data_IF_657898022943
#
_entry.id   IF_657898022943
#
_cell.length_a   1.000
_cell.length_b   1.000
_cell.length_c   1.000
_cell.angle_alpha   90.00
_cell.angle_beta   90.00
_cell.angle_gamma   90.00
#
_symmetry.space_group_name_H-M   'P 1'
#
loop_
_entity.id
_entity.type
_entity.pdbx_description
1 polymer ?
#
# COMPACT_ATOMS: atom_id res chain seq x y z
N UNK A 1 -4.65 -27.18 -11.47
CA UNK A 1 -4.25 -27.20 -13.18
C UNK A 1 -5.68 -26.38 -13.63
N UNK A 2 -6.53 -27.16 -13.41
CA UNK A 2 -8.15 -27.05 -14.29
C UNK A 2 -8.03 -25.25 -14.64
N UNK A 3 -7.86 -24.44 -13.44
CA UNK A 3 -7.74 -22.85 -13.98
C UNK A 3 -7.37 -22.55 -15.09
N UNK A 4 -5.96 -23.20 -14.76
CA UNK A 4 -5.05 -22.33 -16.65
C UNK A 4 -5.69 -23.12 -18.19
N UNK A 5 -5.81 -24.16 -18.04
CA UNK A 5 -6.53 -25.05 -18.92
C UNK A 5 -7.74 -23.96 -19.62
N UNK A 6 -8.60 -23.51 -19.22
CA UNK A 6 -9.71 -22.17 -19.23
C UNK A 6 -9.22 -21.08 -20.01
N UNK A 7 -7.87 -20.48 -19.22
CA UNK A 7 -7.40 -19.19 -19.81
C UNK A 7 -6.48 -19.66 -21.06
N UNK A 8 -6.05 -20.61 -20.90
CA UNK A 8 -5.45 -21.30 -22.56
C UNK A 8 -6.46 -20.70 -23.49
N UNK A 9 -7.42 -21.26 -23.28
CA UNK A 9 -8.57 -21.43 -24.57
C UNK A 9 -9.12 -20.27 -24.91
N UNK A 10 -9.40 -19.37 -24.18
CA UNK A 10 -9.54 -18.09 -24.43
C UNK A 10 -8.73 -16.63 -24.98
N UNK A 11 -7.54 -16.79 -24.46
CA UNK A 11 -6.51 -15.97 -24.57
C UNK A 11 -5.08 -16.48 -25.01
N UNK A 12 -5.01 -17.90 -25.38
CA UNK A 12 -3.97 -18.56 -26.13
C UNK A 12 -3.50 -17.99 -27.27
N UNK A 13 -3.94 -16.86 -28.14
CA UNK A 13 -2.97 -16.25 -29.25
C UNK A 13 -2.53 -15.23 -29.37
N UNK A 14 -3.36 -14.31 -27.15
CA UNK A 14 -2.61 -13.11 -27.10
C UNK A 14 -1.38 -13.20 -26.15
N UNK A 15 -1.13 -14.66 -25.40
CA UNK A 15 -0.23 -14.44 -24.75
C UNK A 15 1.46 -14.62 -25.33
N UNK A 16 1.25 -15.06 -26.65
CA UNK A 16 2.88 -15.49 -27.92
C UNK A 16 3.02 -13.86 -28.33
N UNK A 17 2.41 -12.74 -27.98
CA UNK A 17 2.38 -11.34 -28.65
C UNK A 17 3.08 -11.13 -26.94
N UNK A 18 2.74 -11.35 -25.86
CA UNK A 18 2.86 -9.91 -25.03
C UNK A 18 3.11 -11.27 -23.57
N UNK A 19 4.25 -11.90 -23.86
CA UNK A 19 5.14 -12.59 -22.70
C UNK A 19 4.72 -11.39 -21.01
N UNK A 20 3.77 -12.13 -20.67
CA UNK A 20 3.42 -11.11 -19.38
C UNK A 20 4.23 -11.95 -18.46
N UNK A 21 5.38 -11.72 -18.26
CA UNK A 21 6.08 -12.50 -16.83
C UNK A 21 5.50 -11.93 -15.50
N UNK A 22 4.62 -13.24 -14.78
CA UNK A 22 3.95 -12.47 -13.35
C UNK A 22 5.73 -12.66 -12.44
N UNK A 23 6.07 -11.92 -12.45
CA UNK A 23 6.95 -12.01 -11.33
C UNK A 23 6.88 -12.16 -9.71
N UNK A 24 6.25 -13.40 -8.87
CA UNK A 24 5.62 -13.54 -7.80
C UNK A 24 6.77 -12.07 -6.88
N UNK A 25 6.57 -11.37 -6.79
CA UNK A 25 7.33 -10.41 -5.54
C UNK A 25 6.50 -11.18 -3.94
N UNK A 26 7.85 -11.64 -3.70
CA UNK A 26 7.46 -11.85 -2.10
C UNK A 26 8.24 -11.18 -1.06
N UNK A 27 7.11 -10.06 -0.78
CA UNK A 27 7.50 -8.82 0.29
C UNK A 27 7.32 -9.67 1.72
N UNK A 28 8.03 -8.70 2.74
CA UNK A 28 8.01 -9.40 3.92
C UNK A 28 7.84 -8.08 4.76
N UNK A 29 7.02 -7.85 5.91
CA UNK A 29 7.04 -6.88 6.51
C UNK A 29 8.65 -5.74 6.83
N UNK A 30 9.21 -6.55 6.99
CA UNK A 30 10.56 -5.54 7.06
C UNK A 30 11.03 -4.65 5.80
N UNK A 31 10.64 -5.28 4.69
CA UNK A 31 10.68 -4.29 3.54
C UNK A 31 9.95 -2.90 3.60
N UNK A 32 9.00 -2.93 4.37
CA UNK A 32 8.18 -1.90 4.37
C UNK A 32 8.94 -0.49 5.13
N UNK A 33 9.99 -0.62 5.63
CA UNK A 33 10.85 0.19 6.59
C UNK A 33 11.63 0.79 6.69
N UNK A 34 10.41 1.66 5.19
CA UNK A 34 11.19 2.94 4.72
C UNK A 34 11.33 4.40 5.01
N UNK A 35 10.60 4.11 6.24
CA UNK A 35 10.57 5.94 7.31
C UNK A 35 11.89 6.50 7.43
N UNK A 36 12.39 7.24 7.14
CA UNK A 36 13.67 8.57 7.54
C UNK A 36 13.65 8.55 8.78
N UNK A 37 14.78 9.07 9.70
CA UNK A 37 14.68 9.75 10.89
C UNK A 37 13.79 10.79 11.00
N UNK A 38 13.55 11.33 10.04
CA UNK A 38 12.78 12.33 10.24
C UNK A 38 10.99 12.35 10.54
N UNK A 39 10.50 11.12 9.32
CA UNK A 39 9.48 10.76 9.48
C UNK A 39 9.07 9.67 10.62
N UNK A 40 10.14 9.01 11.37
CA UNK A 40 9.98 8.94 12.51
C UNK A 40 9.91 9.38 13.58
N UNK A 41 10.70 10.39 13.83
CA UNK A 41 10.54 11.47 15.24
C UNK A 41 9.13 12.13 15.14
N UNK A 42 8.81 12.54 13.83
CA UNK A 42 7.64 13.51 13.76
C UNK A 42 6.61 12.43 14.00
N UNK A 43 6.36 11.12 13.64
CA UNK A 43 5.49 10.47 14.06
C UNK A 43 5.71 10.05 15.70
N UNK A 44 6.36 10.30 16.43
CA UNK A 44 6.66 9.74 17.66
C UNK A 44 6.38 11.30 18.44
N UNK A 45 6.90 12.65 17.66
CA UNK A 45 5.93 13.69 18.31
C UNK A 45 4.22 14.05 18.24
N UNK A 46 3.82 13.29 17.36
CA UNK A 46 2.26 13.64 17.01
C UNK A 46 1.63 12.72 18.13
N UNK A 47 2.64 11.15 18.47
CA UNK A 47 1.95 10.36 19.57
C UNK A 47 2.25 10.78 20.71
N UNK A 48 3.37 11.32 21.27
CA UNK A 48 3.72 12.22 22.31
C UNK A 48 2.47 13.43 22.26
N UNK A 49 2.61 14.32 21.32
CA UNK A 49 1.22 15.78 21.75
C UNK A 49 -0.43 15.20 22.07
N UNK A 50 -0.89 13.66 21.61
CA UNK A 50 -1.85 13.62 21.90
C UNK A 50 -1.75 12.30 23.04
N UNK A 51 -0.39 12.48 23.66
CA UNK A 51 -0.52 11.32 24.97
C UNK A 51 0.71 12.23 26.08
N UNK A 52 -0.37 12.79 27.04
CA UNK A 52 0.14 14.03 27.64
C UNK A 52 1.69 12.98 28.55
N UNK A 53 1.75 12.27 28.64
CA UNK A 53 3.36 11.67 29.25
C UNK A 53 4.23 10.95 28.68
N UNK A 54 5.04 10.91 28.82
CA UNK A 54 6.37 10.53 28.15
C UNK A 54 7.18 9.66 28.64
N UNK A 55 7.06 8.50 29.20
CA UNK A 55 7.35 7.61 29.52
C UNK A 55 8.33 6.56 28.63
N UNK A 56 7.61 6.34 27.80
CA UNK A 56 7.90 5.62 26.33
C UNK A 56 6.57 4.61 25.41
N UNK A 57 5.88 5.84 25.10
CA UNK A 57 4.83 6.42 24.06
C UNK A 57 3.71 5.13 24.56
N UNK A 58 3.48 3.83 24.59
CA UNK A 58 3.01 2.90 24.96
C UNK A 58 1.95 3.85 25.91
N UNK A 59 0.76 3.06 25.76
CA UNK A 59 -0.67 3.24 27.21
C UNK A 59 -0.69 1.89 28.17
N UNK A 60 -1.11 1.93 29.07
CA UNK A 60 -1.14 0.56 30.06
C UNK A 60 -1.56 -0.41 29.36
N UNK A 61 -3.01 -0.30 28.72
CA UNK A 61 -3.55 -1.21 27.67
C UNK A 61 -2.48 -1.86 26.53
N UNK A 62 -1.54 -1.02 26.14
CA UNK A 62 -1.01 -1.47 24.90
C UNK A 62 0.37 -2.30 25.49
N UNK A 63 0.86 -1.81 26.44
CA UNK A 63 1.72 -2.79 26.97
C UNK A 63 1.74 -4.07 27.78
N UNK A 64 0.22 -4.23 28.21
CA UNK A 64 -0.08 -4.94 28.59
C UNK A 64 -0.66 -6.54 27.06
N UNK A 65 -0.81 -5.46 26.21
CA UNK A 65 -1.39 -6.20 25.31
C UNK A 65 -0.10 -6.90 24.31
N UNK A 66 1.23 -5.71 24.15
CA UNK A 66 2.34 -6.32 23.87
C UNK A 66 2.78 -7.95 25.03
N UNK A 67 2.67 -7.36 26.27
CA UNK A 67 3.02 -8.88 27.25
C UNK A 67 2.52 -9.85 26.74
N UNK A 68 0.99 -9.60 26.60
CA UNK A 68 0.36 -10.59 25.63
C UNK A 68 0.81 -11.69 24.88
N UNK A 69 0.88 -10.66 23.70
CA UNK A 69 1.91 -11.38 22.52
C UNK A 69 2.64 -11.83 22.40
N UNK A 70 3.51 -11.04 23.26
CA UNK A 70 5.34 -11.91 23.42
C UNK A 70 4.78 -13.50 24.25
N UNK A 71 4.05 -13.57 25.02
CA UNK A 71 3.70 -14.92 25.58
C UNK A 71 2.97 -15.60 24.71
N UNK A 72 2.12 -15.40 23.98
CA UNK A 72 1.63 -16.06 22.97
C UNK A 72 2.56 -16.38 21.88
N UNK A 73 3.53 -15.28 21.29
CA UNK A 73 4.48 -15.56 20.30
C UNK A 73 5.70 -16.52 21.00
N UNK A 74 5.99 -16.55 22.04
CA UNK A 74 7.14 -17.80 22.61
C UNK A 74 6.47 -19.17 23.04
N UNK A 75 4.77 -19.03 23.43
CA UNK A 75 4.41 -20.17 23.36
C UNK A 75 4.18 -21.15 21.95
N UNK A 76 4.31 -20.48 20.98
CA UNK A 76 4.12 -20.94 19.36
C UNK A 76 5.12 -21.27 18.84
N UNK A 77 5.95 -19.97 18.55
CA UNK A 77 7.38 -19.97 17.87
C UNK A 77 8.39 -20.67 19.01
N UNK A 78 8.93 -20.63 19.93
CA UNK A 78 10.00 -20.88 21.03
C UNK A 78 10.90 -19.93 20.38
N UNK A 79 10.46 -18.48 20.52
CA UNK A 79 11.74 -17.43 20.30
C UNK A 79 11.20 -15.94 20.94
N UNK A 80 11.94 -15.67 20.62
CA UNK A 80 11.65 -13.81 21.62
C UNK A 80 11.02 -13.43 20.58
N UNK A 81 10.02 -12.46 20.86
CA UNK A 81 9.44 -11.65 20.11
C UNK A 81 10.16 -10.03 19.60
N UNK A 82 10.99 -10.12 20.73
CA UNK A 82 11.37 -8.73 20.06
C UNK A 82 13.12 -9.11 19.60
N UNK A 83 13.41 -10.21 19.09
CA UNK A 83 14.47 -10.50 17.53
C UNK A 83 13.52 -10.62 16.47
N UNK A 84 12.25 -10.93 16.42
CA UNK A 84 11.59 -10.63 15.09
C UNK A 84 10.90 -9.87 14.68
N UNK A 85 12.28 -9.39 13.57
CA UNK A 85 12.25 -8.04 12.46
C UNK A 85 11.06 -8.07 11.75
N UNK A 86 10.29 -9.72 11.44
CA UNK A 86 8.85 -9.59 10.91
C UNK A 86 7.80 -9.11 11.21
N UNK A 87 7.48 -9.71 13.04
CA UNK A 87 6.44 -9.21 13.66
C UNK A 87 5.98 -8.00 14.01
N UNK A 88 4.72 -7.58 13.48
CA UNK A 88 4.19 -6.38 13.34
C UNK A 88 2.88 -6.69 13.80
N UNK A 89 2.53 -6.00 15.30
CA UNK A 89 0.84 -6.44 15.88
C UNK A 89 0.05 -4.99 15.67
N UNK A 90 -1.05 -5.29 15.15
CA UNK A 90 -2.17 -3.74 15.46
C UNK A 90 -2.65 -3.83 17.03
N UNK A 91 -1.84 -2.94 17.82
CA UNK A 91 -2.35 -3.21 19.08
C UNK A 91 -3.91 -2.39 19.81
N UNK A 92 -4.65 -2.10 18.49
CA UNK A 92 -6.25 -2.02 18.89
C UNK A 92 -7.15 -2.72 18.99
N UNK A 93 -6.45 -3.92 18.82
CA UNK A 93 -7.30 -5.11 19.37
C UNK A 93 -6.89 -5.96 21.00
N UNK A 94 -7.93 -6.27 21.22
CA UNK A 94 -7.25 -7.12 22.64
C UNK A 94 -6.85 -8.76 21.99
N UNK A 95 -5.63 -9.18 21.89
CA UNK A 95 -4.94 -10.21 21.83
C UNK A 95 -5.41 -11.47 22.40
N UNK A 96 -6.48 -11.39 23.69
CA UNK A 96 -7.06 -12.37 23.95
C UNK A 96 -8.10 -12.88 23.32
N UNK A 97 -9.11 -11.77 22.50
CA UNK A 97 -10.25 -12.21 21.74
C UNK A 97 -9.89 -12.05 20.12
N UNK A 98 -8.71 -11.39 19.34
CA UNK A 98 -8.50 -10.99 18.57
C UNK A 98 -7.12 -11.12 17.81
N UNK A 99 -6.27 -11.86 17.85
CA UNK A 99 -4.81 -11.84 17.17
C UNK A 99 -4.75 -11.12 15.81
N UNK A 100 -4.40 -9.75 15.66
CA UNK A 100 -4.32 -9.19 14.19
C UNK A 100 -2.48 -9.12 14.46
N UNK A 101 -1.95 -9.69 14.10
CA UNK A 101 -0.50 -9.73 13.79
C UNK A 101 0.19 -10.54 12.66
N UNK A 102 1.79 -10.22 12.24
CA UNK A 102 2.14 -10.57 11.27
C UNK A 102 3.27 -11.98 11.61
N UNK A 103 3.19 -12.28 13.14
CA UNK A 103 3.96 -13.84 13.17
C UNK A 103 3.22 -14.75 12.73
N UNK A 104 2.14 -15.31 12.32
CA UNK A 104 1.75 -16.17 11.95
C UNK A 104 1.72 -16.15 9.97
N UNK A 105 1.48 -15.27 9.47
CA UNK A 105 1.54 -15.14 7.68
C UNK A 105 2.47 -14.90 7.17
N UNK A 106 3.58 -13.91 7.95
CA UNK A 106 4.74 -13.52 7.78
C UNK A 106 3.91 -11.92 6.67
N UNK A 107 3.03 -11.58 7.30
CA UNK A 107 2.36 -10.38 6.41
C UNK A 107 1.88 -9.21 7.24
N UNK A 108 2.15 -7.95 6.42
CA UNK A 108 1.18 -6.74 7.32
C UNK A 108 0.08 -7.09 7.31
N UNK A 109 -0.63 -7.13 9.03
CA UNK A 109 -1.82 -6.97 9.02
C UNK A 109 -2.64 -5.98 8.51
N UNK A 110 -4.35 -6.97 7.77
CA UNK A 110 -4.82 -5.49 7.13
C UNK A 110 -5.23 -4.25 7.86
N UNK A 111 -4.76 -3.19 7.40
CA UNK A 111 -4.86 -1.60 7.57
C UNK A 111 -6.62 -1.48 7.70
N UNK A 112 -6.78 -0.95 9.21
CA UNK A 112 -8.19 -0.38 9.40
C UNK A 112 -8.63 0.61 9.21
N UNK A 113 -9.98 1.31 8.84
CA UNK A 113 -10.69 2.23 9.09
C UNK A 113 -10.17 3.73 10.50
N UNK A 114 -10.16 2.76 11.41
CA UNK A 114 -9.93 3.30 12.41
C UNK A 114 -8.10 3.04 12.99
N UNK A 115 -7.52 3.28 11.75
CA UNK A 115 -6.32 3.22 12.11
C UNK A 115 -5.50 4.59 12.81
N UNK A 116 -6.58 5.44 12.68
CA UNK A 116 -6.00 6.65 13.90
C UNK A 116 -5.84 6.25 15.58
N UNK A 117 -6.86 5.33 15.90
CA UNK A 117 -6.48 4.73 17.22
C UNK A 117 -5.79 3.14 17.38
N UNK A 118 -6.09 3.19 15.91
CA UNK A 118 -5.31 1.40 16.05
C UNK A 118 -3.70 1.43 15.39
N UNK A 119 -2.82 1.32 16.05
CA UNK A 119 -1.65 1.45 15.54
C UNK A 119 -1.09 0.27 15.49
N UNK A 120 -0.05 0.46 14.21
CA UNK A 120 0.36 -1.00 13.73
C UNK A 120 2.26 -0.81 14.57
N UNK A 121 2.27 -1.63 15.58
CA UNK A 121 3.70 -1.57 16.05
C UNK A 121 4.63 -3.06 15.88
N UNK A 122 5.72 -2.24 15.39
CA UNK A 122 7.32 -3.31 15.02
C UNK A 122 7.12 -3.47 16.69
N UNK A 123 7.66 -4.52 17.52
CA UNK A 123 7.89 -5.24 18.72
C UNK A 123 9.58 -5.22 18.52
N UNK A 124 10.38 -5.41 17.76
CA UNK A 124 11.52 -5.27 17.66
C UNK A 124 12.12 -4.29 17.27
N UNK A 125 11.45 -3.13 16.59
CA UNK A 125 12.01 -1.99 16.47
C UNK A 125 11.24 -1.08 17.48
N UNK A 126 10.95 -1.63 17.98
CA UNK A 126 10.22 -0.84 19.47
C UNK A 126 9.59 0.30 18.92
N UNK A 127 8.91 0.56 17.79
CA UNK A 127 8.05 1.72 17.17
C UNK A 127 6.52 1.51 16.62
N UNK A 128 6.11 2.48 16.12
CA UNK A 128 5.14 2.26 14.99
C UNK A 128 4.96 2.57 13.98
N UNK A 129 4.70 2.06 12.76
CA UNK A 129 5.19 2.22 11.62
C UNK A 129 4.63 3.82 11.39
N UNK A 130 5.54 4.43 10.58
CA UNK A 130 5.09 5.42 10.08
C UNK A 130 4.32 5.69 8.39
N UNK A 131 3.47 7.24 8.60
CA UNK A 131 2.67 7.22 7.62
C UNK A 131 3.12 6.65 6.01
N UNK A 132 4.53 6.97 5.76
CA UNK A 132 5.10 6.79 4.60
C UNK A 132 5.35 5.18 4.62
N UNK A 133 5.73 3.93 5.29
CA UNK A 133 5.30 2.51 5.52
C UNK A 133 4.20 2.33 5.67
N UNK A 134 3.34 2.59 6.12
CA UNK A 134 1.75 2.32 6.03
C UNK A 134 1.39 2.60 4.11
N UNK A 135 1.17 3.75 3.58
CA UNK A 135 1.57 3.81 2.21
C UNK A 135 2.18 3.16 0.98
N UNK A 136 3.35 2.50 1.73
CA UNK A 136 4.51 1.70 1.10
C UNK A 136 3.67 0.08 1.21
N UNK A 137 2.84 0.10 2.22
CA UNK A 137 2.29 -1.28 2.21
C UNK A 137 0.88 -1.38 1.27
N UNK A 138 0.42 -0.44 0.78
CA UNK A 138 -0.39 -0.44 -0.34
C UNK A 138 -0.28 -0.10 -1.91
N UNK A 139 1.42 -0.74 -1.59
CA UNK A 139 1.69 0.13 -3.00
C UNK A 139 2.03 1.16 -3.64
N UNK A 140 1.91 2.44 -2.78
CA UNK A 140 2.07 3.31 -3.22
C UNK A 140 3.58 4.26 -3.81
N UNK A 141 3.66 4.54 -4.29
CA UNK A 141 4.97 5.14 -5.10
C UNK A 141 6.23 6.37 -4.00
N UNK A 142 5.68 5.84 -2.94
CA UNK A 142 7.15 6.76 -2.10
C UNK A 142 7.88 6.39 -1.38
N UNK A 143 8.71 5.59 -2.33
CA UNK A 143 10.31 5.42 -2.43
C UNK A 143 10.91 6.05 -3.63
N UNK A 144 11.53 6.46 -4.05
CA UNK A 144 12.16 6.72 -5.28
C UNK A 144 12.55 5.35 -6.48
N UNK A 145 13.37 4.82 -5.56
CA UNK A 145 13.27 3.45 -6.77
C UNK A 145 12.25 2.66 -7.05
N UNK A 146 11.02 2.71 -6.13
CA UNK A 146 9.79 2.01 -6.51
C UNK A 146 8.76 2.78 -7.88
N UNK A 147 9.17 4.34 -7.65
CA UNK A 147 8.56 5.30 -8.26
C UNK A 147 9.06 5.50 -9.40
N UNK A 148 10.26 5.63 -9.78
CA UNK A 148 11.21 5.10 -10.76
C UNK A 148 10.89 3.72 -11.67
N UNK A 149 10.63 2.74 -10.87
CA UNK A 149 10.37 1.42 -11.35
C UNK A 149 8.93 1.34 -12.16
N UNK A 150 8.20 2.38 -11.59
CA UNK A 150 6.63 2.63 -11.84
C UNK A 150 6.48 3.31 -13.17
N UNK A 151 7.53 4.36 -13.24
CA UNK A 151 7.29 5.23 -14.09
C UNK A 151 6.66 6.48 -13.94
N UNK A 152 6.80 7.02 -12.52
CA UNK A 152 5.53 7.87 -11.58
C UNK A 152 6.62 8.74 -10.85
N UNK A 153 5.85 9.95 -10.87
CA UNK A 153 6.74 10.57 -9.53
C UNK A 153 6.58 10.38 -8.06
N UNK A 154 7.19 10.21 -7.23
CA UNK A 154 7.43 10.00 -5.92
C UNK A 154 6.31 10.69 -5.34
N UNK A 155 5.64 9.54 -4.45
CA UNK A 155 4.49 10.08 -3.55
C UNK A 155 4.60 10.65 -2.11
N UNK A 156 4.59 12.41 -2.20
CA UNK A 156 5.07 13.33 -1.30
C UNK A 156 4.24 12.90 0.46
N UNK A 157 4.97 12.27 1.39
CA UNK A 157 4.68 12.45 2.61
C UNK A 157 4.23 13.17 3.44
N UNK A 158 3.51 14.98 3.29
CA UNK A 158 4.13 15.66 3.78
C UNK A 158 2.56 15.84 4.82
N UNK A 159 1.90 15.81 4.45
CA UNK A 159 0.54 15.56 5.16
C UNK A 159 0.40 14.37 5.95
N UNK A 160 0.80 13.79 7.05
CA UNK A 160 0.72 12.95 7.90
C UNK A 160 -1.16 12.41 8.59
N UNK A 161 -1.77 13.45 8.66
CA UNK A 161 -3.00 13.10 9.31
C UNK A 161 -4.55 12.56 7.67
N UNK A 162 -3.76 13.46 6.93
CA UNK A 162 -4.21 12.91 5.53
C UNK A 162 -3.58 11.62 5.56
N UNK A 163 -2.58 11.22 5.00
CA UNK A 163 -1.96 10.08 4.93
C UNK A 163 -2.34 8.88 5.63
N UNK A 164 -2.31 8.99 7.28
CA UNK A 164 -3.40 8.34 7.78
C UNK A 164 -4.45 8.00 7.19
N UNK A 165 -5.67 8.56 7.29
CA UNK A 165 -7.26 9.13 6.37
C UNK A 165 -7.23 8.16 5.47
N UNK A 166 -6.47 8.43 4.57
CA UNK A 166 -5.66 7.42 3.51
C UNK A 166 -5.66 6.21 3.47
N UNK A 167 -4.46 5.68 3.86
CA UNK A 167 -4.56 4.58 4.52
C UNK A 167 -5.12 3.62 4.65
N UNK A 168 -6.67 4.50 6.07
CA UNK A 168 -7.99 3.54 6.20
C UNK A 168 -8.64 2.25 5.40
N UNK A 169 -8.59 3.64 4.40
CA UNK A 169 -9.88 3.67 3.47
C UNK A 169 -9.34 3.10 2.08
N UNK A 170 -8.00 3.51 2.03
CA UNK A 170 -7.55 3.20 0.24
C UNK A 170 -7.41 1.12 0.30
N UNK A 171 -7.69 1.37 -1.26
CA UNK A 171 -7.32 -0.32 -1.63
C UNK A 171 -6.04 -0.12 -2.46
N UNK A 172 -5.37 -1.67 -2.01
CA UNK A 172 -4.05 -1.99 -2.78
C UNK A 172 -3.71 -1.06 -3.94
N UNK A 173 -2.64 -0.29 -3.86
CA UNK A 173 -2.38 0.48 -5.61
C UNK A 173 -2.76 -0.73 -6.91
N UNK A 174 -1.87 -1.99 -6.85
CA UNK A 174 -2.14 -3.07 -8.07
C UNK A 174 -3.57 -3.27 -8.12
N UNK A 175 -4.64 -3.11 -7.03
CA UNK A 175 -6.03 -3.68 -7.17
C UNK A 175 -6.23 -2.32 -8.34
N UNK A 176 -6.36 -0.81 -7.61
CA UNK A 176 -6.78 0.49 -8.76
C UNK A 176 -6.60 0.14 -9.82
N UNK A 177 -5.21 -0.35 -10.21
CA UNK A 177 -4.71 -0.56 -11.18
C UNK A 177 -5.58 -1.53 -12.06
N UNK A 178 -5.76 -3.00 -11.82
CA UNK A 178 -6.32 -3.96 -12.56
C UNK A 178 -7.77 -3.52 -12.28
N UNK A 179 -8.44 -2.64 -11.73
CA UNK A 179 -10.10 -2.11 -11.93
C UNK A 179 -10.16 -1.21 -13.14
N UNK A 180 -8.82 -0.10 -12.93
CA UNK A 180 -9.04 0.68 -13.94
C UNK A 180 -8.66 0.15 -15.06
N UNK A 181 -7.72 -0.75 -15.88
CA UNK A 181 -7.25 -1.69 -16.72
C UNK A 181 -8.64 -2.08 -17.28
N UNK A 182 -9.84 -2.88 -16.74
CA UNK A 182 -10.72 -3.36 -16.39
C UNK A 182 -12.13 -2.35 -17.22
N UNK A 183 -11.88 -1.16 -16.64
CA UNK A 183 -12.85 0.01 -17.16
C UNK A 183 -12.26 0.13 -18.12
N UNK A 184 -11.26 0.22 -18.25
CA UNK A 184 -10.75 0.38 -20.00
C UNK A 184 -10.67 -0.38 -21.07
N UNK A 185 -11.35 -1.32 -20.40
CA UNK A 185 -11.46 -2.78 -21.40
C UNK A 185 -12.92 -2.71 -21.80
N UNK A 186 -13.73 -2.27 -20.94
CA UNK A 186 -15.30 -1.98 -20.98
C UNK A 186 -15.85 -1.12 -21.65
N UNK A 187 -14.79 0.18 -22.09
CA UNK A 187 -15.19 1.20 -22.21
C UNK A 187 -14.34 1.06 -24.02
N UNK A 188 -15.58 0.92 -25.30
CA UNK A 188 -15.08 0.98 -26.42
C UNK A 188 -14.81 2.59 -26.61
N UNK A 189 -13.46 2.72 -26.97
CA UNK A 189 -13.66 4.25 -27.53
C UNK A 189 -14.30 4.93 -28.31
N UNK A 190 -14.98 5.96 -27.94
CA UNK A 190 -15.86 6.53 -28.69
C UNK A 190 -15.50 6.73 -29.87
N UNK A 191 -16.35 6.05 -31.22
CA UNK A 191 -15.24 6.65 -32.49
C UNK A 191 -15.77 7.49 -32.87
N UNK A 192 -14.75 8.36 -32.50
CA UNK A 192 -15.18 10.11 -33.37
C UNK A 192 -15.62 9.75 -34.65
N UNK A 193 -16.96 9.70 -35.28
CA UNK A 193 -16.99 9.16 -36.63
C UNK A 193 -16.53 10.99 -37.04
N UNK A 194 -15.59 10.61 -37.90
CA UNK A 194 -14.98 11.21 -38.85
C UNK A 194 -15.94 12.27 -39.72
N UNK A 195 -17.31 11.81 -39.71
CA UNK A 195 -18.06 12.33 -40.04
C UNK A 195 -18.58 13.92 -39.62
N UNK A 196 -18.21 14.77 -38.32
CA UNK A 196 -18.06 16.35 -38.17
C UNK A 196 -17.04 16.64 -38.68
N UNK A 197 -16.01 16.22 -39.34
CA UNK A 197 -14.92 16.96 -39.79
C UNK A 197 -14.76 17.01 -41.33
N UNK A 198 -15.71 17.94 -41.62
CA UNK A 198 -15.32 18.84 -42.82
C UNK A 198 -14.45 20.06 -41.96
N UNK A 199 -13.23 19.74 -41.68
CA UNK A 199 -12.08 20.77 -42.16
C UNK A 199 -12.03 21.59 -42.60
N UNK A 200 -12.88 22.43 -42.82
CA UNK A 200 -12.41 23.69 -43.80
C UNK A 200 -11.08 23.42 -44.49
N UNK A 201 -10.99 23.37 -45.73
CA UNK A 201 -9.75 23.00 -46.01
C UNK A 201 -9.42 24.82 -46.77
N UNK A 202 -8.23 25.23 -46.34
CA UNK A 202 -7.55 26.80 -46.23
C UNK A 202 -8.12 27.07 -47.62
N UNK A 203 -9.04 28.17 -47.89
CA UNK A 203 -9.10 28.83 -49.11
C UNK A 203 -7.92 29.11 -49.51
N UNK A 204 -7.80 28.92 -50.88
CA UNK A 204 -6.70 29.25 -51.96
C UNK A 204 -7.36 30.43 -52.37
N UNK A 205 -6.70 31.85 -51.06
CA UNK A 205 -6.91 33.15 -51.83
C UNK A 205 -6.10 33.07 -53.31
N UNK A 206 -6.39 32.49 -54.56
CA UNK A 206 -5.94 33.14 -55.45
C UNK A 206 -6.22 34.32 -55.33
N UNK A 207 -5.45 35.55 -55.29
CA UNK A 207 -5.61 37.10 -55.80
C UNK A 207 -5.67 36.88 -57.69
N UNK A 208 -7.02 37.29 -58.10
CA UNK A 208 -7.14 38.03 -59.18
C UNK A 208 -7.03 39.14 -59.25
N UNK A 209 -5.67 39.85 -59.71
CA UNK A 209 -5.46 41.02 -60.22
C UNK A 209 -5.94 40.97 -61.62
N UNK A 210 -7.00 41.81 -61.82
CA UNK A 210 -7.23 42.48 -63.30
C UNK A 210 -7.83 43.96 -62.73
#
# INVERSE_FOLDING_TARGET
DLHMGMVRQLYGRYYELFPIHIAWVHTKPADYFVADRADQRLEAEHVARVRQQLGYLLNDRENRAIKTIKQIYWKRYRRSADRDEQLIAFLGDNPRQRLCWSGASGRIPTLRTNSSSGKMYSLQRRRWLCCRELLCTLGFPVVPEVALSMGVPVVPVRDRARAKEICGNAMHFGCVCVIQFLAMACFSPRRLSARDGRVPLPNDESESED
#
